data_IF_160910905763
#
_entry.id   IF_160910905763
#
_cell.length_a   1.000
_cell.length_b   1.000
_cell.length_c   1.000
_cell.angle_alpha   90.00
_cell.angle_beta   90.00
_cell.angle_gamma   90.00
#
_symmetry.space_group_name_H-M   'P 1'
#
loop_
_entity.id
_entity.type
_entity.pdbx_description
1 polymer ?
#
# COMPACT_ATOMS: atom_id res chain seq x y z
N UNK A 1 54.14 -25.31 11.47
CA UNK A 1 53.01 -25.32 10.96
C UNK A 1 51.64 -25.16 11.31
N UNK A 2 51.62 -25.29 12.59
CA UNK A 2 50.57 -25.48 13.89
C UNK A 2 50.23 -24.10 13.97
N UNK A 3 51.15 -23.11 14.17
CA UNK A 3 51.34 -22.00 14.47
C UNK A 3 50.51 -20.71 13.38
N UNK A 4 51.17 -21.08 12.18
CA UNK A 4 50.63 -20.76 10.89
C UNK A 4 49.09 -20.42 10.76
N UNK A 5 48.59 -21.96 10.99
CA UNK A 5 47.14 -22.14 11.07
C UNK A 5 46.65 -21.59 12.06
N UNK A 6 47.14 -21.63 13.04
CA UNK A 6 46.12 -20.82 13.89
C UNK A 6 46.28 -19.31 13.71
N UNK A 7 47.16 -18.62 13.22
CA UNK A 7 47.19 -16.98 12.90
C UNK A 7 46.32 -16.50 11.87
N UNK A 8 46.57 -17.80 11.21
CA UNK A 8 45.54 -17.46 9.56
C UNK A 8 43.66 -18.15 9.96
N UNK A 9 43.82 -18.66 10.87
CA UNK A 9 42.08 -19.16 11.34
C UNK A 9 41.59 -17.13 12.32
N UNK A 10 42.82 -16.76 12.73
CA UNK A 10 41.84 -15.74 14.13
C UNK A 10 42.06 -14.70 12.86
N UNK A 11 42.87 -14.29 11.80
CA UNK A 11 42.73 -13.35 10.68
C UNK A 11 41.32 -13.32 9.90
N UNK A 12 41.19 -14.84 9.65
CA UNK A 12 40.03 -14.81 9.10
C UNK A 12 39.03 -14.46 9.81
N UNK A 13 38.61 -14.57 11.43
CA UNK A 13 37.44 -14.73 12.20
C UNK A 13 37.53 -13.07 12.29
N UNK A 14 38.39 -12.42 12.57
CA UNK A 14 38.32 -10.87 12.92
C UNK A 14 37.86 -10.62 11.69
N UNK A 15 38.55 -10.60 10.29
CA UNK A 15 38.01 -10.08 8.80
C UNK A 15 36.32 -10.20 8.57
N UNK A 16 36.37 -11.50 9.34
CA UNK A 16 34.98 -11.92 9.36
C UNK A 16 34.14 -10.45 10.39
N UNK A 17 34.12 -10.10 11.36
CA UNK A 17 33.56 -9.68 12.23
C UNK A 17 33.65 -8.47 11.43
N UNK A 18 34.61 -7.90 11.59
CA UNK A 18 35.01 -6.50 10.91
C UNK A 18 34.09 -6.53 9.20
N UNK A 19 34.17 -7.20 8.65
CA UNK A 19 33.50 -7.41 7.45
C UNK A 19 31.45 -7.08 7.82
N UNK A 20 31.03 -8.33 8.76
CA UNK A 20 29.70 -8.29 9.70
C UNK A 20 29.66 -7.12 10.28
N UNK A 21 30.58 -6.21 10.75
CA UNK A 21 30.24 -5.00 11.64
C UNK A 21 30.16 -3.91 10.67
N UNK A 22 31.43 -3.96 9.47
CA UNK A 22 30.95 -2.93 8.16
C UNK A 22 29.92 -3.20 7.75
N UNK A 23 29.69 -4.21 6.91
CA UNK A 23 28.51 -4.31 6.40
C UNK A 23 26.90 -3.84 7.16
N UNK A 24 26.87 -4.05 8.64
CA UNK A 24 25.99 -3.41 9.52
C UNK A 24 26.37 -1.94 9.65
N UNK A 25 27.54 -1.99 9.64
CA UNK A 25 27.39 0.20 9.61
C UNK A 25 27.42 0.78 8.27
N UNK A 26 26.60 0.00 6.92
CA UNK A 26 26.55 0.67 5.74
C UNK A 26 25.45 1.71 6.53
N UNK A 27 25.63 3.17 6.83
CA UNK A 27 24.21 4.19 7.38
C UNK A 27 23.83 4.73 6.59
N UNK A 28 23.64 3.98 5.16
CA UNK A 28 22.67 5.09 4.23
C UNK A 28 21.38 3.79 3.65
N UNK A 29 21.86 1.90 4.20
CA UNK A 29 21.51 1.63 3.73
C UNK A 29 19.62 1.33 4.03
N UNK A 30 19.53 1.93 5.16
CA UNK A 30 17.69 2.17 5.79
C UNK A 30 17.19 3.43 4.91
N UNK A 31 18.16 4.62 4.20
CA UNK A 31 17.70 5.76 4.12
C UNK A 31 17.47 5.44 3.00
N UNK A 32 18.52 4.65 1.94
CA UNK A 32 18.19 4.25 0.08
C UNK A 32 16.92 3.18 -0.15
N UNK A 33 16.62 2.67 1.53
CA UNK A 33 15.26 1.68 1.07
C UNK A 33 14.30 2.75 1.75
N UNK A 34 13.96 3.43 2.42
CA UNK A 34 13.13 4.02 2.28
C UNK A 34 12.63 5.33 1.64
N UNK A 35 13.65 6.10 0.67
CA UNK A 35 13.54 6.38 -0.58
C UNK A 35 13.14 5.40 -1.67
N UNK A 36 12.98 4.12 -1.78
CA UNK A 36 12.91 3.39 -2.90
C UNK A 36 11.80 2.61 -2.79
N UNK A 37 11.67 2.34 -1.06
CA UNK A 37 10.15 2.19 -0.22
C UNK A 37 9.07 3.27 -0.83
N UNK A 38 9.50 4.79 -0.53
CA UNK A 38 8.51 5.57 -1.02
C UNK A 38 8.43 5.75 -2.63
N UNK A 39 9.40 5.71 -3.81
CA UNK A 39 9.21 5.14 -4.82
C UNK A 39 7.86 4.17 -5.01
N UNK A 40 8.11 3.35 -4.66
CA UNK A 40 7.33 2.18 -4.56
C UNK A 40 5.74 2.56 -4.20
N UNK A 41 5.41 3.20 -3.06
CA UNK A 41 4.28 3.52 -2.90
C UNK A 41 3.51 4.56 -3.76
N UNK A 42 4.40 5.32 -4.47
CA UNK A 42 3.59 6.33 -5.09
C UNK A 42 3.05 5.84 -6.59
N UNK A 43 4.25 4.20 -7.24
CA UNK A 43 3.49 3.33 -8.02
C UNK A 43 2.42 2.77 -7.64
N UNK A 44 2.18 2.50 -6.51
CA UNK A 44 1.22 1.32 -5.90
C UNK A 44 -0.15 2.56 -5.59
N UNK A 45 0.23 3.45 -5.64
CA UNK A 45 -0.65 4.44 -5.37
C UNK A 45 -1.74 4.26 -6.81
N UNK A 46 -0.98 4.97 -8.10
CA UNK A 46 -1.61 4.76 -9.41
C UNK A 46 -2.41 3.23 -9.82
N UNK A 47 -1.34 2.07 -9.07
CA UNK A 47 -2.47 0.80 -9.87
C UNK A 47 -3.51 0.68 -8.03
N UNK A 48 -3.40 1.58 -7.52
CA UNK A 48 -4.70 1.36 -6.83
C UNK A 48 -5.80 1.86 -6.92
N UNK A 49 -5.72 3.13 -7.55
CA UNK A 49 -6.78 3.96 -8.17
C UNK A 49 -7.19 3.51 -9.23
N UNK A 50 -6.37 3.02 -10.29
CA UNK A 50 -6.71 1.89 -11.18
C UNK A 50 -7.82 1.10 -11.52
N UNK A 51 -9.05 0.87 -12.13
CA UNK A 51 -9.76 -0.12 -12.44
C UNK A 51 -9.25 -1.17 -12.98
N UNK A 52 -8.47 -0.92 -14.05
CA UNK A 52 -7.97 -1.71 -14.87
C UNK A 52 -6.08 -1.71 -15.28
N UNK A 53 -5.75 -2.38 -14.77
CA UNK A 53 -4.05 -2.14 -15.08
C UNK A 53 -3.81 -2.36 -16.22
N UNK A 54 -2.85 -1.34 -16.37
CA UNK A 54 -2.03 -1.75 -18.19
C UNK A 54 -0.80 -2.16 -18.24
N UNK A 55 -0.68 -3.22 -18.73
CA UNK A 55 0.82 -4.08 -18.92
C UNK A 55 1.67 -3.20 -18.29
N UNK A 56 1.85 -2.15 -19.11
CA UNK A 56 3.48 -1.80 -18.79
C UNK A 56 3.44 -0.94 -17.30
N UNK A 57 2.40 -0.56 -16.82
CA UNK A 57 2.59 0.31 -15.43
C UNK A 57 2.81 -0.82 -14.15
N UNK A 58 2.32 -2.00 -14.72
CA UNK A 58 2.05 -2.77 -14.00
C UNK A 58 3.80 -3.94 -14.28
N UNK A 59 4.26 -3.48 -15.33
CA UNK A 59 5.88 -4.58 -15.14
C UNK A 59 6.98 -3.43 -14.84
N UNK A 60 6.80 -2.10 -14.86
CA UNK A 60 7.50 -1.41 -14.20
C UNK A 60 7.54 -1.56 -12.46
N UNK A 61 6.52 -1.87 -11.99
CA UNK A 61 5.91 -2.25 -10.58
C UNK A 61 6.99 -3.30 -10.10
N UNK A 62 6.84 -4.16 -11.29
CA UNK A 62 7.24 -5.80 -10.87
C UNK A 62 8.92 -5.85 -10.90
N UNK A 63 9.65 -4.65 -11.98
CA UNK A 63 11.04 -4.65 -12.03
C UNK A 63 11.46 -4.29 -10.22
N UNK A 64 10.77 -3.08 -10.03
CA UNK A 64 11.24 -2.29 -9.13
C UNK A 64 11.00 -3.31 -7.97
N UNK A 65 9.51 -3.72 -7.85
CA UNK A 65 9.90 -4.55 -6.65
C UNK A 65 11.03 -6.08 -6.63
N UNK A 66 11.48 -6.26 -7.87
CA UNK A 66 12.61 -7.27 -8.01
C UNK A 66 14.08 -6.40 -7.24
N UNK A 67 14.18 -5.29 -7.70
CA UNK A 67 15.18 -4.27 -7.64
C UNK A 67 15.35 -4.58 -5.87
N UNK A 68 14.18 -4.19 -5.00
CA UNK A 68 13.95 -4.39 -3.86
C UNK A 68 14.19 -4.98 -2.93
N UNK A 69 13.81 -6.64 -3.98
CA UNK A 69 14.30 -8.16 -3.18
C UNK A 69 15.33 -7.96 -2.89
N UNK A 70 16.19 -7.73 -4.33
CA UNK A 70 17.45 -8.12 -4.37
C UNK A 70 18.44 -7.42 -3.39
N UNK A 71 17.60 -6.07 -3.16
CA UNK A 71 18.42 -4.82 -1.98
C UNK A 71 18.31 -6.02 -0.82
N UNK A 72 17.22 -5.98 -0.41
CA UNK A 72 16.25 -6.20 0.44
C UNK A 72 17.06 -7.17 1.63
N UNK A 73 17.23 -6.86 2.99
CA UNK A 73 18.17 -7.94 4.48
C UNK A 73 17.29 -9.38 4.07
N UNK A 74 17.85 -10.25 4.12
CA UNK A 74 17.51 -11.54 4.26
C UNK A 74 16.32 -11.84 5.17
N UNK A 75 15.95 -11.19 5.88
CA UNK A 75 14.87 -11.56 7.14
C UNK A 75 13.63 -11.19 6.55
N UNK A 76 13.36 -9.98 5.67
CA UNK A 76 12.98 -9.30 4.55
C UNK A 76 12.44 -9.90 3.73
N UNK A 77 13.32 -10.69 2.87
CA UNK A 77 13.32 -11.37 1.84
C UNK A 77 11.59 -12.12 1.36
N UNK A 78 11.30 -12.93 2.53
CA UNK A 78 9.96 -13.50 2.32
C UNK A 78 8.67 -12.88 2.19
N UNK A 79 8.79 -11.76 2.67
CA UNK A 79 7.55 -10.37 2.51
C UNK A 79 7.93 -9.59 1.01
N UNK A 80 8.60 -9.17 0.43
CA UNK A 80 9.14 -9.24 -0.93
C UNK A 80 8.15 -10.45 -2.19
N UNK A 81 8.77 -11.59 -1.86
CA UNK A 81 8.62 -12.80 -2.27
C UNK A 81 7.18 -13.01 -2.43
N UNK A 82 6.45 -13.03 -1.46
CA UNK A 82 4.95 -12.95 -1.36
C UNK A 82 4.09 -11.75 -1.99
N UNK A 83 4.72 -10.43 -2.19
CA UNK A 83 4.53 -9.23 -2.70
C UNK A 83 4.24 -9.81 -4.18
N UNK A 84 5.95 -9.87 -5.01
CA UNK A 84 5.96 -10.16 -5.88
C UNK A 84 4.94 -11.32 -6.25
N UNK A 85 4.49 -12.60 -6.02
CA UNK A 85 3.91 -13.39 -6.09
C UNK A 85 1.97 -12.83 -6.09
N UNK A 86 1.95 -11.73 -5.11
CA UNK A 86 0.82 -11.72 -5.29
C UNK A 86 0.65 -10.73 -6.83
N UNK A 87 1.32 -9.52 -7.28
CA UNK A 87 1.13 -9.27 -8.43
C UNK A 87 1.25 -9.65 -9.64
N UNK A 88 2.46 -10.60 -9.75
CA UNK A 88 2.73 -11.32 -10.53
C UNK A 88 1.51 -12.52 -11.11
N UNK A 89 0.39 -12.46 -10.40
CA UNK A 89 -0.51 -13.48 -10.56
C UNK A 89 -1.93 -12.10 -11.25
N UNK A 90 -1.94 -10.91 -11.04
CA UNK A 90 -2.46 -9.53 -11.29
C UNK A 90 -3.59 -10.32 -12.53
N UNK A 91 -2.54 -10.59 -13.75
CA UNK A 91 -3.12 -9.96 -15.29
C UNK A 91 -4.10 -11.22 -15.59
N UNK A 92 -4.37 -12.46 -14.98
CA UNK A 92 -5.09 -13.59 -15.12
C UNK A 92 -6.13 -13.85 -14.39
N UNK A 93 -6.48 -13.04 -13.38
CA UNK A 93 -7.65 -12.77 -12.84
C UNK A 93 -8.36 -12.00 -13.32
N UNK A 94 -10.09 -12.55 -12.87
CA UNK A 94 -11.04 -11.46 -12.75
C UNK A 94 -11.14 -10.90 -11.84
N UNK A 95 -11.91 -9.66 -12.53
CA UNK A 95 -12.19 -8.19 -11.84
C UNK A 95 -12.15 -8.52 -10.45
N UNK A 96 -12.64 -9.31 -9.65
CA UNK A 96 -13.18 -10.03 -8.47
C UNK A 96 -12.11 -10.19 -7.79
N UNK A 97 -11.21 -11.05 -8.23
CA UNK A 97 -9.79 -11.85 -7.39
C UNK A 97 -8.81 -10.36 -8.04
N UNK A 98 -8.70 -9.76 -9.10
CA UNK A 98 -7.96 -8.77 -9.29
C UNK A 98 -8.03 -7.34 -7.74
N UNK A 99 -9.08 -7.12 -7.61
CA UNK A 99 -9.46 -6.09 -6.63
C UNK A 99 -8.62 -6.97 -4.92
N UNK A 100 -9.04 -8.42 -4.54
CA UNK A 100 -8.73 -8.84 -3.87
C UNK A 100 -7.44 -9.26 -3.88
N UNK A 101 -6.65 -9.35 -5.23
CA UNK A 101 -4.87 -9.29 -4.64
C UNK A 101 -4.21 -8.29 -4.62
N UNK A 102 -4.93 -6.98 -5.51
CA UNK A 102 -4.20 -5.60 -5.19
C UNK A 102 -4.59 -5.56 -3.43
N UNK A 103 -5.81 -5.55 -3.48
CA UNK A 103 -6.11 -5.67 -1.66
C UNK A 103 -5.31 -6.17 -0.85
N UNK A 104 -4.33 -7.41 -1.18
CA UNK A 104 -3.23 -7.96 -0.47
C UNK A 104 -1.91 -7.44 -0.77
N UNK A 105 -1.65 -7.05 -1.88
CA UNK A 105 -0.24 -6.85 -2.44
C UNK A 105 0.04 -5.29 -1.68
N UNK A 106 -1.20 -4.35 -1.57
CA UNK A 106 -0.98 -3.30 -0.84
C UNK A 106 -1.08 -3.67 0.62
N UNK A 107 -1.40 -4.25 1.64
CA UNK A 107 -1.29 -4.95 2.57
C UNK A 107 0.17 -5.25 2.79
N UNK A 108 0.88 -6.16 2.11
CA UNK A 108 2.22 -6.05 2.10
C UNK A 108 2.96 -4.75 2.13
N UNK A 109 3.13 -3.97 0.83
CA UNK A 109 3.63 -3.10 0.60
C UNK A 109 3.40 -2.37 2.09
N UNK A 110 1.85 -1.98 2.87
CA UNK A 110 2.45 -1.27 4.08
C UNK A 110 3.01 -1.86 4.78
N UNK A 111 3.36 -3.31 5.48
CA UNK A 111 4.15 -3.65 6.09
C UNK A 111 5.61 -3.32 5.83
N UNK A 112 5.98 -3.40 4.56
CA UNK A 112 7.80 -3.53 4.08
C UNK A 112 7.97 -2.12 5.03
N UNK A 113 6.70 -0.97 4.75
CA UNK A 113 7.08 0.57 5.32
C UNK A 113 7.17 0.34 6.74
N UNK A 114 6.19 -0.78 7.55
CA UNK A 114 6.71 -0.80 9.12
C UNK A 114 7.84 -1.35 9.45
N UNK A 115 8.17 -2.17 8.72
CA UNK A 115 9.47 -2.64 8.61
C UNK A 115 10.83 -2.21 8.69
N UNK A 116 10.52 -1.07 7.87
CA UNK A 116 11.69 0.02 7.52
C UNK A 116 11.92 1.24 8.29
N UNK A 117 10.40 2.19 8.51
CA UNK A 117 11.03 3.22 9.58
C UNK A 117 11.03 3.18 10.88
N UNK A 118 10.39 2.07 11.65
CA UNK A 118 10.75 2.51 13.17
C UNK A 118 12.55 2.17 13.19
N UNK A 119 12.92 0.77 12.60
CA UNK A 119 14.12 0.92 12.87
C UNK A 119 15.46 2.02 12.56
N UNK A 120 15.14 2.70 11.62
CA UNK A 120 15.28 3.77 10.69
C UNK A 120 15.50 4.76 11.65
N UNK A 121 14.14 5.14 12.25
CA UNK A 121 13.99 6.11 13.36
C UNK A 121 14.90 6.09 14.97
N UNK A 122 14.86 4.49 14.99
CA UNK A 122 15.47 4.42 16.04
C UNK A 122 16.55 4.08 16.02
N UNK A 123 17.75 4.14 14.94
CA UNK A 123 18.98 4.23 14.75
C UNK A 123 19.55 5.40 14.78
N UNK A 124 18.25 6.90 14.30
CA UNK A 124 18.91 8.02 14.04
C UNK A 124 18.37 8.92 15.87
N UNK A 125 17.91 8.01 16.77
CA UNK A 125 17.08 8.85 18.02
C UNK A 125 16.19 9.60 18.32
N UNK A 126 15.53 9.49 16.83
CA UNK A 126 14.34 10.81 16.47
C UNK A 126 12.95 10.08 17.46
N UNK A 127 13.16 10.26 18.79
CA UNK A 127 11.41 9.58 19.44
C UNK A 127 10.24 10.93 18.47
N UNK A 128 10.59 11.92 18.44
CA UNK A 128 9.54 12.74 17.73
C UNK A 128 8.55 12.24 16.53
N UNK A 129 9.48 11.71 15.65
CA UNK A 129 9.63 11.27 14.34
C UNK A 129 8.79 9.88 14.70
N UNK A 130 9.11 9.11 15.20
CA UNK A 130 8.87 7.94 15.74
C UNK A 130 7.51 8.07 16.37
N UNK A 131 7.20 8.95 17.62
CA UNK A 131 5.76 8.82 18.37
C UNK A 131 5.13 9.29 16.85
N UNK A 132 5.08 10.39 16.12
CA UNK A 132 4.28 10.75 14.96
C UNK A 132 4.08 9.66 14.15
N UNK A 133 5.12 8.87 13.50
CA UNK A 133 5.13 7.67 13.18
C UNK A 133 3.97 6.43 13.38
N UNK A 134 3.82 6.19 14.64
CA UNK A 134 3.47 5.48 15.12
C UNK A 134 1.75 6.05 15.75
N UNK A 135 1.29 6.96 15.34
CA UNK A 135 0.25 7.80 15.68
C UNK A 135 -0.57 7.39 14.03
N UNK A 136 0.35 7.66 13.09
CA UNK A 136 -0.04 7.71 11.71
C UNK A 136 -0.37 6.48 11.54
N UNK A 137 0.55 5.46 11.76
CA UNK A 137 0.79 3.77 11.19
C UNK A 137 -0.46 3.61 12.39
N UNK A 138 -0.95 3.76 13.56
CA UNK A 138 -2.31 3.27 13.93
C UNK A 138 -3.62 3.49 13.04
N UNK A 139 -3.77 4.72 12.87
CA UNK A 139 -4.31 4.96 11.94
C UNK A 139 -4.58 4.54 10.58
N UNK A 140 -3.34 4.53 9.95
CA UNK A 140 -3.61 3.69 8.77
C UNK A 140 -4.00 1.98 8.44
N UNK A 141 -3.21 1.32 10.00
CA UNK A 141 -4.07 0.13 10.05
C UNK A 141 -5.42 0.20 10.80
N UNK A 142 -6.30 1.17 11.62
CA UNK A 142 -7.71 0.69 11.78
C UNK A 142 -8.37 1.00 10.26
N UNK A 143 -7.57 1.65 9.80
CA UNK A 143 -8.65 2.42 8.26
C UNK A 143 -8.34 1.00 7.54
N UNK A 144 -7.29 0.34 6.96
CA UNK A 144 -7.06 -0.99 6.38
C UNK A 144 -7.79 -1.40 7.08
N UNK A 145 -8.58 -2.35 7.71
CA UNK A 145 -9.16 -3.00 8.44
C UNK A 145 -10.34 -2.78 8.32
N UNK A 146 -11.16 -1.89 8.47
CA UNK A 146 -12.06 -1.15 8.15
C UNK A 146 -12.45 -1.69 6.71
N UNK A 147 -11.73 -0.72 5.79
CA UNK A 147 -11.67 -1.42 4.57
C UNK A 147 -11.47 -2.07 4.16
N UNK A 148 -10.97 -3.59 4.27
CA UNK A 148 -11.29 -5.09 4.29
C UNK A 148 -12.29 -4.89 4.81
N UNK A 149 -13.22 -5.16 6.27
CA UNK A 149 -14.34 -5.62 6.44
C UNK A 149 -15.87 -4.90 5.55
N UNK A 150 -15.71 -3.69 4.96
CA UNK A 150 -16.47 -3.20 3.98
C UNK A 150 -16.52 -4.03 2.83
N UNK A 151 -15.19 -4.09 2.39
CA UNK A 151 -14.93 -5.10 1.03
C UNK A 151 -15.93 -5.82 1.07
N UNK A 152 -15.05 -7.11 1.85
CA UNK A 152 -16.11 -8.53 2.60
C UNK A 152 -17.70 -7.86 2.82
N UNK A 153 -18.32 -7.60 3.34
CA UNK A 153 -19.61 -6.85 3.31
C UNK A 153 -19.88 -6.72 2.00
N UNK A 154 -19.37 -5.72 1.47
CA UNK A 154 -20.35 -5.92 0.20
C UNK A 154 -20.33 -6.78 -0.71
N UNK A 155 -19.01 -8.05 -0.80
CA UNK A 155 -19.35 -9.45 -1.61
C UNK A 155 -20.34 -10.14 -0.83
N UNK A 156 -20.56 -9.97 0.33
CA UNK A 156 -21.52 -10.79 1.25
C UNK A 156 -22.71 -10.48 0.71
N UNK A 157 -23.39 -9.06 0.39
CA UNK A 157 -24.83 -8.48 0.00
C UNK A 157 -25.20 -9.01 -1.67
N UNK A 158 -23.60 -9.15 -2.29
CA UNK A 158 -23.64 -9.30 -3.73
C UNK A 158 -23.82 -10.80 -3.69
N UNK A 159 -23.63 -11.65 -2.86
CA UNK A 159 -23.87 -13.00 -2.97
C UNK A 159 -25.44 -13.55 -2.08
N UNK A 160 -25.93 -12.06 -2.00
CA UNK A 160 -27.91 -12.48 -1.12
C UNK A 160 -27.38 -13.39 0.30
N UNK A 161 -26.39 -12.96 1.09
CA UNK A 161 -26.22 -13.86 2.13
C UNK A 161 -27.78 -13.32 3.40
N UNK A 162 -28.13 -13.64 4.09
CA UNK A 162 -28.47 -13.09 4.92
C UNK A 162 -27.83 -11.86 5.84
N UNK A 163 -28.71 -11.27 6.47
CA UNK A 163 -28.25 -9.55 6.97
C UNK A 163 -27.13 -9.04 6.42
N UNK A 164 -26.70 -9.12 5.21
CA UNK A 164 -25.52 -8.61 4.46
C UNK A 164 -25.78 -7.72 4.51
N UNK A 165 -27.09 -6.74 4.03
CA UNK A 165 -27.12 -5.15 4.28
C UNK A 165 -26.95 -4.82 5.41
N UNK A 166 -27.38 -5.05 6.22
CA UNK A 166 -27.04 -4.53 7.78
C UNK A 166 -25.68 -4.78 8.12
N UNK A 167 -25.12 -5.72 8.21
CA UNK A 167 -23.26 -5.60 8.20
C UNK A 167 -22.99 -4.47 7.09
N UNK A 168 -23.30 -4.90 5.61
CA UNK A 168 -22.25 -3.27 5.29
C UNK A 168 -22.16 -2.01 5.57
N UNK A 169 -23.86 -1.49 6.10
CA UNK A 169 -24.35 -0.39 6.77
C UNK A 169 -23.31 -0.20 7.90
N UNK A 170 -23.56 -1.38 8.91
CA UNK A 170 -21.99 -0.96 9.86
C UNK A 170 -21.10 -1.12 9.38
N UNK A 171 -19.89 -1.92 8.72
CA UNK A 171 -18.94 -1.18 8.30
C UNK A 171 -18.65 -0.41 7.29
N UNK A 172 -19.67 -0.01 6.82
CA UNK A 172 -19.79 1.47 5.85
C UNK A 172 -19.53 2.93 7.15
N UNK A 173 -20.48 3.13 8.51
CA UNK A 173 -20.33 3.50 9.05
C UNK A 173 -18.95 3.70 10.03
N UNK A 174 -18.45 2.73 10.28
CA UNK A 174 -17.16 2.51 10.99
C UNK A 174 -15.83 3.16 9.99
N UNK A 175 -15.75 2.33 8.65
CA UNK A 175 -14.67 2.98 7.54
C UNK A 175 -15.15 4.85 7.74
N UNK A 176 -16.46 5.37 7.49
CA UNK A 176 -16.37 6.94 7.37
C UNK A 176 -16.35 6.96 8.77
N UNK A 177 -16.32 6.87 9.81
CA UNK A 177 -15.82 7.40 11.44
C UNK A 177 -14.07 7.14 11.42
N UNK A 178 -13.75 5.62 10.65
CA UNK A 178 -11.98 6.01 10.74
C UNK A 178 -11.28 7.01 9.80
N UNK A 179 -12.02 7.14 8.62
CA UNK A 179 -11.68 8.62 7.47
C UNK A 179 -11.60 9.74 8.39
N UNK A 180 -12.97 9.82 8.84
CA UNK A 180 -12.82 11.53 9.68
C UNK A 180 -11.41 10.94 10.88
N UNK A 181 -11.30 10.38 11.48
CA UNK A 181 -10.08 10.42 12.39
C UNK A 181 -8.95 10.44 11.50
N UNK A 182 -8.87 9.91 10.59
CA UNK A 182 -7.29 9.96 9.76
C UNK A 182 -7.22 11.74 9.33
N UNK A 183 -8.56 12.35 8.86
CA UNK A 183 -8.66 13.90 9.14
C UNK A 183 -7.90 14.38 10.10
N UNK A 184 -8.08 14.25 11.27
CA UNK A 184 -7.42 14.86 12.65
C UNK A 184 -6.00 14.68 13.09
N UNK A 185 -5.36 13.82 11.72
CA UNK A 185 -3.89 14.13 11.60
C UNK A 185 -2.80 14.96 11.46
N UNK A 186 -3.83 16.01 10.73
CA UNK A 186 -3.38 17.31 9.87
C UNK A 186 -2.78 16.95 8.66
N UNK A 187 -3.54 16.48 8.39
CA UNK A 187 -2.98 16.03 6.77
C UNK A 187 -2.99 17.19 5.36
N UNK A 188 -2.53 17.21 4.74
CA UNK A 188 -2.55 18.18 3.36
C UNK A 188 -4.04 18.60 2.93
N UNK A 189 -4.45 19.30 2.82
CA UNK A 189 -5.93 19.78 2.36
C UNK A 189 -6.78 19.14 1.02
N UNK A 190 -4.98 18.69 0.20
CA UNK A 190 -5.94 17.75 -0.80
C UNK A 190 -6.32 16.71 -0.78
N UNK A 191 -5.45 16.23 0.11
CA UNK A 191 -5.89 15.04 0.48
C UNK A 191 -7.57 15.02 2.17
N UNK A 192 -7.57 16.26 2.82
CA UNK A 192 -8.82 15.93 3.18
C UNK A 192 -9.92 16.03 2.05
N UNK A 193 -10.00 17.48 1.52
CA UNK A 193 -10.88 17.15 0.20
C UNK A 193 -11.20 15.53 -0.64
N UNK A 194 -10.41 14.84 -0.65
CA UNK A 194 -10.53 13.76 -1.36
C UNK A 194 -10.97 12.68 -0.23
N UNK A 195 -10.54 12.94 0.65
CA UNK A 195 -11.59 12.06 2.29
C UNK A 195 -13.32 12.46 2.23
N UNK A 196 -13.09 13.56 2.31
CA UNK A 196 -14.54 14.13 1.89
C UNK A 196 -15.35 14.07 1.47
N UNK A 197 -14.84 14.09 0.20
CA UNK A 197 -15.47 13.36 -1.19
C UNK A 197 -15.74 11.66 -1.32
N UNK A 198 -15.03 11.14 -0.14
CA UNK A 198 -15.17 9.76 0.21
C UNK A 198 -16.43 9.46 1.34
N UNK A 199 -15.94 10.43 1.89
CA UNK A 199 -17.53 9.82 3.10
C UNK A 199 -18.51 10.12 2.69
N UNK A 200 -18.32 11.02 1.82
CA UNK A 200 -19.89 11.81 1.06
C UNK A 200 -20.76 10.73 0.07
N UNK A 201 -19.69 10.22 -0.93
CA UNK A 201 -19.80 9.02 -1.65
C UNK A 201 -20.34 7.81 -0.99
N UNK A 202 -19.80 7.47 0.24
CA UNK A 202 -20.26 6.14 0.93
C UNK A 202 -21.54 6.27 1.84
N UNK A 203 -21.76 7.55 2.16
CA UNK A 203 -22.83 7.91 2.83
C UNK A 203 -24.06 7.97 2.21
N UNK A 204 -23.89 8.46 0.69
CA UNK A 204 -25.07 8.26 -0.35
C UNK A 204 -25.20 6.51 -1.01
N UNK A 205 -24.26 6.06 -0.57
CA UNK A 205 -24.79 4.22 -0.95
C UNK A 205 -24.94 3.56 -0.26
N UNK A 206 -25.32 3.85 0.94
CA UNK A 206 -25.56 3.65 2.15
C UNK A 206 -27.71 3.65 2.24
N UNK A 207 -28.01 5.45 1.51
CA UNK A 207 -28.86 5.82 1.44
C UNK A 207 -29.62 4.75 0.65
N UNK A 208 -28.99 4.63 -0.51
CA UNK A 208 -29.32 3.64 -1.86
C UNK A 208 -29.73 2.08 -1.42
N UNK A 209 -28.95 1.55 -1.01
CA UNK A 209 -29.01 0.17 -0.14
C UNK A 209 -29.92 0.05 0.76
N UNK A 210 -30.62 1.08 1.65
CA UNK A 210 -31.60 1.05 2.19
C UNK A 210 -33.26 1.09 1.28
N UNK A 211 -33.02 2.23 0.66
CA UNK A 211 -33.92 2.08 -0.85
C UNK A 211 -34.17 1.07 -1.31
N UNK A 212 -33.44 -0.19 -1.62
CA UNK A 212 -33.79 -1.31 -2.34
C UNK A 212 -34.51 -2.28 -1.16
N UNK A 213 -34.81 -2.11 -0.01
CA UNK A 213 -35.36 -3.00 1.17
C UNK A 213 -36.55 -2.37 1.16
N UNK A 214 -37.10 -1.70 0.91
CA UNK A 214 -38.39 -1.15 1.25
C UNK A 214 -39.55 -2.88 0.79
N UNK A 215 -40.74 -2.78 0.82
CA UNK A 215 -41.07 -3.61 0.46
C UNK A 215 -41.79 -3.34 -0.65
N UNK A 216 -42.15 -4.54 -1.36
CA UNK A 216 -42.55 -4.46 -2.88
C UNK A 216 -43.95 -4.51 -2.56
N UNK A 217 -44.64 -3.78 -2.19
CA UNK A 217 -46.43 -3.81 -2.44
C UNK A 217 -46.28 -3.41 -4.03
N UNK A 218 -46.67 -4.29 -4.50
CA UNK A 218 -47.45 -4.13 -5.97
C UNK A 218 -47.70 -2.99 -6.69
N UNK A 219 -46.98 -2.88 -7.23
CA UNK A 219 -47.50 -2.37 -9.06
C UNK A 219 -47.01 -2.74 -10.45
N UNK A 220 -47.99 -3.82 -11.30
CA UNK A 220 -47.64 -4.00 -12.63
C UNK A 220 -47.40 -2.47 -13.16
N UNK A 221 -46.45 -2.33 -13.88
CA UNK A 221 -46.17 -1.43 -14.66
C UNK A 221 -45.16 -1.92 -16.05
N UNK A 222 -45.40 -2.39 -17.46
CA UNK A 222 -45.04 -2.71 -18.68
C UNK A 222 -43.78 -1.25 -18.78
N UNK A 223 -42.87 -1.22 -19.22
CA UNK A 223 -41.82 -0.30 -19.85
C UNK A 223 -40.90 -0.79 -20.31
N UNK A 224 -40.67 -1.31 -21.44
CA UNK A 224 -39.14 -1.96 -22.18
C UNK A 224 -37.93 -1.02 -22.34
N UNK A 225 -37.00 -0.27 -21.17
CA UNK A 225 -36.52 0.63 -21.37
C UNK A 225 -35.26 -0.01 -21.25
N UNK A 226 -34.57 -0.33 -22.98
CA UNK A 226 -32.94 -1.11 -21.97
C UNK A 226 -32.19 0.07 -21.54
N UNK A 227 -31.77 -0.40 -20.09
CA UNK A 227 -30.42 -0.08 -19.50
C UNK A 227 -29.55 0.39 -19.76
N UNK A 228 -28.90 1.30 -20.44
CA UNK A 228 -27.40 2.09 -20.47
C UNK A 228 -27.06 1.57 -19.24
N UNK A 229 -25.37 1.12 -19.59
CA UNK A 229 -24.92 -0.06 -18.96
C UNK A 229 -24.76 0.77 -17.22
N UNK A 230 -25.54 -0.04 -16.77
CA UNK A 230 -25.53 0.33 -15.38
C UNK A 230 -24.46 -0.93 -14.51
N UNK A 231 -23.55 0.07 -13.96
CA UNK A 231 -22.18 -0.29 -13.44
C UNK A 231 -22.84 -1.42 -12.15
N UNK A 232 -22.33 -2.59 -12.00
CA UNK A 232 -23.43 -3.33 -10.90
C UNK A 232 -23.02 -3.06 -9.87
N UNK A 233 -23.82 -2.90 -8.78
CA UNK A 233 -23.41 -2.04 -7.86
C UNK A 233 -22.79 -2.83 -6.37
N UNK A 234 -22.18 -4.06 -6.83
CA UNK A 234 -21.00 -4.25 -6.13
C UNK A 234 -19.31 -3.57 -6.74
N UNK A 235 -19.71 -3.46 -8.37
CA UNK A 235 -18.00 -2.69 -8.87
C UNK A 235 -18.05 -1.61 -8.33
N UNK A 236 -19.11 -0.75 -8.18
CA UNK A 236 -18.85 0.74 -7.30
C UNK A 236 -18.35 0.63 -5.66
N UNK A 237 -18.99 -0.12 -5.04
CA UNK A 237 -18.49 -0.17 -3.43
C UNK A 237 -16.84 -0.99 -3.82
N UNK A 238 -16.49 -1.55 -4.96
CA UNK A 238 -15.30 -1.75 -4.69
C UNK A 238 -14.20 -1.43 -5.21
N UNK A 239 -14.80 0.38 -6.23
CA UNK A 239 -13.85 1.23 -6.77
C UNK A 239 -13.56 2.22 -5.76
N UNK A 240 -14.51 2.13 -4.64
CA UNK A 240 -14.69 3.26 -3.57
C UNK A 240 -14.15 2.23 -2.47
N UNK A 241 -13.72 1.08 -2.15
CA UNK A 241 -12.58 0.70 -1.25
C UNK A 241 -10.95 1.01 -2.15
N UNK A 242 -11.10 0.68 -3.44
CA UNK A 242 -9.75 1.02 -3.83
C UNK A 242 -9.53 2.43 -3.50
N UNK A 243 -10.42 3.28 -3.81
CA UNK A 243 -10.11 4.61 -3.80
C UNK A 243 -9.38 5.26 -2.12
N UNK A 244 -10.01 3.77 -1.11
CA UNK A 244 -9.82 4.25 0.30
C UNK A 244 -8.04 3.96 0.22
N UNK A 245 -7.70 2.65 -0.05
CA UNK A 245 -6.14 2.61 -0.44
C UNK A 245 -5.31 3.63 -1.09
N UNK A 246 -6.03 4.15 -1.78
CA UNK A 246 -5.09 5.13 -2.59
C UNK A 246 -4.95 6.37 -1.20
N UNK A 247 -5.73 6.72 -0.18
CA UNK A 247 -5.64 7.67 0.76
C UNK A 247 -4.83 6.93 1.34
N UNK A 248 -5.11 5.42 2.04
CA UNK A 248 -3.91 4.99 3.03
C UNK A 248 -2.42 5.38 2.48
N UNK A 249 -2.02 4.69 1.00
CA UNK A 249 -0.93 5.15 0.50
C UNK A 249 -0.33 6.36 0.47
N UNK A 250 -1.42 7.59 -0.01
CA UNK A 250 -0.97 9.38 0.22
C UNK A 250 -1.13 9.38 1.44
N UNK A 251 -0.95 8.81 2.35
CA UNK A 251 -0.28 9.27 3.77
C UNK A 251 0.72 8.53 4.23
N UNK A 252 1.07 7.67 3.78
CA UNK A 252 1.93 6.86 4.20
C UNK A 252 3.41 7.64 3.00
N UNK A 253 2.87 7.91 1.63
CA UNK A 253 4.42 8.79 1.01
C UNK A 253 4.42 10.22 1.60
N UNK A 254 3.29 10.64 2.18
CA UNK A 254 3.54 12.31 2.88
C UNK A 254 4.15 11.87 4.05
N UNK A 255 4.14 10.65 4.78
CA UNK A 255 4.79 10.67 5.91
C UNK A 255 6.28 10.32 5.37
N UNK A 256 6.54 9.35 4.61
CA UNK A 256 7.43 9.01 4.40
C UNK A 256 8.70 10.52 3.72
N UNK A 257 7.44 11.12 3.23
CA UNK A 257 8.27 12.71 1.97
C UNK A 257 9.01 13.37 3.23
N UNK A 258 8.45 13.84 3.99
CA UNK A 258 8.29 14.32 5.39
C UNK A 258 9.33 14.02 6.43
N UNK A 259 9.55 12.97 6.61
CA UNK A 259 11.12 11.83 7.24
C UNK A 259 11.99 12.48 6.24
N UNK A 260 11.69 12.12 5.23
CA UNK A 260 13.23 12.17 3.96
C UNK A 260 13.37 13.43 3.87
N UNK A 261 12.90 14.41 4.56
CA UNK A 261 13.08 16.07 4.36
C UNK A 261 14.19 15.93 5.21
N UNK A 262 14.02 15.75 6.34
CA UNK A 262 14.77 15.42 7.71
C UNK A 262 16.15 15.06 7.32
N UNK A 263 16.10 14.01 6.53
CA UNK A 263 17.39 13.09 6.41
C UNK A 263 17.65 13.60 4.41
N UNK A 264 18.31 14.12 4.04
CA UNK A 264 18.34 14.37 2.75
C UNK A 264 19.66 13.22 2.23
N UNK A 265 19.52 12.59 1.23
CA UNK A 265 20.05 11.65 0.42
C UNK A 265 22.15 12.53 0.62
N UNK A 266 22.64 11.97 1.15
CA UNK A 266 23.96 12.55 0.86
C UNK A 266 24.44 12.80 -0.62
N UNK A 267 24.58 14.03 -1.55
CA UNK A 267 24.92 14.43 -1.87
C UNK A 267 25.57 13.56 -3.35
N UNK A 268 24.71 13.18 -4.31
CA UNK A 268 25.21 12.03 -5.00
C UNK A 268 26.25 11.83 -5.81
N UNK A 269 27.58 11.93 -6.06
CA UNK A 269 28.08 10.74 -6.97
C UNK A 269 28.01 9.49 -7.32
N UNK A 270 27.87 8.84 -5.94
CA UNK A 270 28.17 7.33 -5.38
C UNK A 270 26.51 6.75 -6.15
N UNK A 271 25.66 7.02 -6.04
CA UNK A 271 24.29 6.17 -6.23
C UNK A 271 23.81 6.79 -7.28
N UNK A 272 24.24 8.08 -8.49
CA UNK A 272 23.99 8.04 -9.65
C UNK A 272 24.74 6.88 -10.73
N UNK A 273 26.09 5.85 -9.88
CA UNK A 273 25.95 4.13 -10.67
C UNK A 273 24.94 3.43 -10.33
N UNK A 274 23.94 3.58 -10.08
CA UNK A 274 23.08 2.01 -9.99
C UNK A 274 21.72 2.56 -10.64
N UNK A 275 21.58 3.52 -11.30
CA UNK A 275 21.02 3.54 -12.30
C UNK A 275 21.41 3.48 -14.29
N UNK A 276 21.46 2.21 -14.37
CA UNK A 276 21.32 2.19 -15.68
C UNK A 276 20.25 1.63 -16.99
N UNK A 277 19.50 2.85 -16.38
CA UNK A 277 18.49 2.62 -17.28
C UNK A 277 17.56 3.63 -17.86
N UNK A 278 18.29 5.03 -18.06
CA UNK A 278 18.23 6.13 -19.07
C UNK A 278 19.15 6.30 -19.85
N UNK A 279 19.50 5.00 -20.66
CA UNK A 279 19.97 5.37 -22.24
C UNK A 279 19.00 6.45 -22.64
N UNK A 280 19.43 7.32 -23.13
CA UNK A 280 18.09 8.33 -24.06
C UNK A 280 18.33 7.12 -25.42
N UNK A 281 16.89 7.20 -25.71
CA UNK A 281 16.45 6.21 -26.85
C UNK A 281 17.27 7.13 -28.16
N UNK A 282 18.20 7.41 -28.80
CA UNK A 282 18.58 7.64 -29.98
C UNK A 282 17.53 7.51 -30.56
N UNK A 283 16.61 8.48 -31.56
CA UNK A 283 15.85 8.35 -32.18
C UNK A 283 16.99 8.32 -33.63
N UNK A 284 16.71 7.17 -34.53
CA UNK A 284 16.86 7.40 -35.96
C UNK A 284 16.07 6.91 -37.03
#
# INVERSE_FOLDING_TARGET
MGWLVMVGALALGIAVVVAVVLYRQRPDWPLHQLHELRALLQHARELAAQTHIASSDYQHLLSQIRQLHHLAPQAQKPMYRLLFHHLHALPQYDEVTQARMKNRALQHIIYLVDEAVPPFLIAHNDEASLSHYQHVWYAVLELLQARQRYSYASIQLHKATPNASQSLNLQQQILVKRLCQLQHLNLEDSLNTEIDRLISQLSNDAERALATEAPLATEKSLATEKPLANETPLASRLALSQRVNAVILTVLDNCLADLLADFPAPQDDIFNTLSPLHEPRNSA
#
